data_IF_425567398411
#
_entry.id   IF_425567398411
#
_cell.length_a   1.000
_cell.length_b   1.000
_cell.length_c   1.000
_cell.angle_alpha   90.00
_cell.angle_beta   90.00
_cell.angle_gamma   90.00
#
_symmetry.space_group_name_H-M   'P 1'
#
loop_
_entity.id
_entity.type
_entity.pdbx_description
1 polymer ?
#
# COMPACT_ATOMS: atom_id res chain seq x y z
N UNK A 1 -1.32 -17.50 -10.82
CA UNK A 1 -1.24 -17.09 -9.53
C UNK A 1 -2.26 -16.73 -8.54
N UNK A 2 -1.93 -17.41 -7.74
CA UNK A 2 -2.82 -17.16 -6.68
C UNK A 2 -2.27 -16.24 -5.33
N UNK A 3 -3.73 -14.79 -5.35
CA UNK A 3 -3.70 -14.10 -3.99
C UNK A 3 -3.64 -14.27 -3.07
N UNK A 4 -2.87 -14.12 -2.01
CA UNK A 4 -2.79 -14.61 -0.86
C UNK A 4 -3.29 -13.06 -0.10
N UNK A 5 -3.68 -13.13 1.20
CA UNK A 5 -3.66 -12.52 2.09
C UNK A 5 -2.93 -12.87 3.52
N UNK A 6 -1.98 -11.91 3.91
CA UNK A 6 -0.85 -12.41 4.85
C UNK A 6 -1.50 -11.37 5.84
N UNK A 7 -1.63 -12.07 7.62
CA UNK A 7 -2.54 -11.53 8.46
C UNK A 7 -1.27 -11.55 9.71
N UNK A 8 -1.02 -10.18 10.27
CA UNK A 8 -0.33 -10.22 11.38
C UNK A 8 -1.02 -9.38 12.26
N UNK A 9 -0.58 -9.68 13.53
CA UNK A 9 -1.16 -8.74 15.20
C UNK A 9 0.03 -7.46 14.77
N UNK A 10 1.29 -7.34 14.78
CA UNK A 10 2.35 -6.74 14.67
C UNK A 10 3.12 -6.86 13.61
N UNK A 11 3.45 -5.54 13.25
CA UNK A 11 5.15 -6.04 11.95
C UNK A 11 5.56 -4.57 12.37
N UNK A 12 7.01 -4.45 12.11
CA UNK A 12 7.78 -3.10 11.45
C UNK A 12 7.07 -2.84 10.79
N UNK A 13 6.68 -2.94 9.50
CA UNK A 13 5.49 -2.41 8.64
C UNK A 13 5.77 -3.52 7.82
N UNK A 14 4.12 -3.06 6.82
CA UNK A 14 3.36 -3.97 6.07
C UNK A 14 4.06 -4.14 4.74
N UNK A 15 5.01 -3.13 4.24
CA UNK A 15 5.85 -2.66 3.66
C UNK A 15 7.00 -3.42 3.31
N UNK A 16 7.75 -3.57 4.85
CA UNK A 16 8.69 -4.20 4.94
C UNK A 16 8.74 -5.95 4.81
N UNK A 17 7.53 -6.36 5.48
CA UNK A 17 7.43 -7.57 5.45
C UNK A 17 7.19 -7.94 4.06
N UNK A 18 6.73 -7.22 2.91
CA UNK A 18 6.20 -7.43 1.30
C UNK A 18 7.62 -7.26 0.88
N UNK A 19 8.11 -6.72 0.86
CA UNK A 19 9.54 -6.87 0.97
C UNK A 19 10.93 -8.10 0.96
N UNK A 20 10.50 -8.60 1.80
CA UNK A 20 11.05 -9.71 2.81
C UNK A 20 10.83 -10.91 1.58
N UNK A 21 8.99 -11.21 1.53
CA UNK A 21 8.40 -11.93 0.94
C UNK A 21 8.55 -12.01 -0.21
N UNK A 22 8.95 -11.21 -1.37
CA UNK A 22 9.16 -10.76 -2.18
C UNK A 22 10.91 -11.36 -2.75
N UNK A 23 11.80 -10.49 -1.61
CA UNK A 23 13.22 -10.64 -1.64
C UNK A 23 13.81 -12.45 -1.84
N UNK A 24 12.73 -13.08 -0.44
CA UNK A 24 13.04 -14.50 0.13
C UNK A 24 12.49 -14.96 -1.22
N UNK A 25 11.68 -14.82 -2.35
CA UNK A 25 11.43 -15.71 -3.18
C UNK A 25 10.00 -16.54 -3.16
N UNK A 26 9.18 -16.12 -1.81
CA UNK A 26 8.08 -16.70 -0.78
C UNK A 26 6.85 -16.38 -1.67
N UNK A 27 6.77 -15.28 -2.59
CA UNK A 27 5.44 -14.89 -3.03
C UNK A 27 5.92 -13.47 -3.64
N UNK A 28 5.43 -14.09 -5.28
CA UNK A 28 5.79 -12.67 -5.79
C UNK A 28 3.92 -11.50 -6.29
N UNK A 29 3.21 -12.04 -5.53
CA UNK A 29 1.82 -11.23 -5.73
C UNK A 29 1.14 -11.71 -4.07
N UNK A 30 0.44 -10.93 -3.32
CA UNK A 30 -0.28 -11.03 -2.31
C UNK A 30 -0.53 -9.38 -1.54
N UNK A 31 -1.00 -9.72 -0.36
CA UNK A 31 -0.74 -8.52 0.48
C UNK A 31 -0.95 -9.25 1.85
N UNK A 32 0.14 -7.84 2.62
CA UNK A 32 -0.16 -7.82 4.04
C UNK A 32 -0.76 -7.11 4.89
N UNK A 33 -1.29 -7.65 5.54
CA UNK A 33 -2.09 -7.11 6.53
C UNK A 33 -1.68 -6.92 8.01
N UNK A 34 -1.95 -6.12 9.08
CA UNK A 34 -1.17 -5.61 10.11
C UNK A 34 -2.33 -4.85 10.79
N UNK A 35 -2.76 -5.43 12.50
CA UNK A 35 -3.16 -4.30 13.29
C UNK A 35 -2.61 -3.15 14.05
N UNK A 36 -1.12 -3.29 14.02
CA UNK A 36 0.05 -2.28 14.47
C UNK A 36 1.20 -2.52 13.96
N UNK A 37 1.90 -1.50 13.48
CA UNK A 37 3.39 -0.86 13.18
C UNK A 37 3.88 -0.13 14.01
N UNK A 38 5.34 -1.37 14.05
CA UNK A 38 6.33 -0.70 15.53
C UNK A 38 6.84 0.32 14.62
N UNK A 39 7.24 0.49 13.15
CA UNK A 39 8.31 1.19 12.74
C UNK A 39 7.53 1.66 11.42
N UNK A 40 6.15 2.11 11.28
CA UNK A 40 5.50 2.54 9.94
C UNK A 40 6.13 3.46 9.33
N UNK A 41 6.03 3.70 8.15
CA UNK A 41 6.85 4.57 6.93
C UNK A 41 6.18 5.34 5.86
N UNK A 42 6.16 7.06 6.10
CA UNK A 42 5.51 7.52 5.23
C UNK A 42 6.79 8.19 3.87
N UNK A 43 6.48 9.13 3.07
CA UNK A 43 7.10 9.07 2.24
C UNK A 43 7.93 10.12 2.33
N UNK A 44 9.28 10.17 1.93
CA UNK A 44 10.25 11.31 2.39
C UNK A 44 10.71 10.59 3.93
N UNK A 45 10.93 9.48 4.41
CA UNK A 45 11.51 9.08 5.61
C UNK A 45 10.55 9.45 6.70
N UNK A 46 9.78 10.21 6.42
CA UNK A 46 8.51 10.68 7.71
C UNK A 46 8.13 9.15 8.40
N UNK A 47 8.21 9.32 9.45
CA UNK A 47 7.47 8.10 10.80
C UNK A 47 5.98 8.00 10.25
N UNK A 48 5.64 7.07 10.37
CA UNK A 48 3.53 6.88 10.17
C UNK A 48 3.28 6.04 11.57
N UNK A 49 2.37 7.15 12.37
CA UNK A 49 1.80 6.20 13.65
C UNK A 49 0.85 5.29 13.46
N UNK A 50 1.09 4.18 13.69
CA UNK A 50 -0.03 3.25 13.31
C UNK A 50 -0.67 2.88 14.72
N UNK A 51 -1.88 3.52 14.75
CA UNK A 51 -3.08 3.29 16.00
C UNK A 51 -3.66 2.03 16.01
N UNK A 52 -3.66 1.02 16.60
CA UNK A 52 -4.91 0.23 16.54
C UNK A 52 -6.32 0.69 16.63
N UNK A 53 -6.95 -0.19 15.53
CA UNK A 53 -8.20 0.04 15.41
C UNK A 53 -8.10 0.74 13.89
N UNK A 54 -6.89 1.10 12.77
CA UNK A 54 -6.71 1.46 12.01
C UNK A 54 -6.36 0.48 10.70
N UNK A 55 -6.45 0.26 9.20
CA UNK A 55 -5.85 -0.44 8.61
C UNK A 55 -4.64 -0.21 7.93
N UNK A 56 -3.65 -1.17 8.27
CA UNK A 56 -2.60 -1.50 7.30
C UNK A 56 -1.91 -2.37 6.82
N UNK A 57 -2.10 -2.02 5.47
CA UNK A 57 -1.86 -2.95 4.42
C UNK A 57 -1.17 -2.45 3.03
N UNK A 58 -0.19 -3.49 2.96
CA UNK A 58 0.82 -3.59 1.67
C UNK A 58 0.49 -4.59 0.69
N UNK A 59 -0.18 -4.16 -0.24
CA UNK A 59 -0.18 -5.02 -1.92
C UNK A 59 0.67 -4.96 -2.53
N UNK A 60 1.17 -6.15 -3.27
CA UNK A 60 2.38 -6.06 -4.09
C UNK A 60 2.64 -7.39 -4.78
N UNK A 61 2.60 -7.07 -6.40
CA UNK A 61 2.47 -7.50 -7.29
C UNK A 61 4.20 -7.14 -8.37
N UNK A 62 4.21 -8.30 -9.29
CA UNK A 62 5.20 -7.94 -10.23
C UNK A 62 4.40 -6.60 -11.67
N UNK A 63 5.55 -6.07 -11.90
CA UNK A 63 5.52 -4.99 -12.98
C UNK A 63 5.73 -5.91 -13.90
N UNK A 64 4.26 -5.75 -15.29
CA UNK A 64 5.10 -6.93 -16.31
C UNK A 64 5.11 -5.73 -17.18
N UNK A 65 5.73 -5.99 -18.50
CA UNK A 65 6.06 -4.96 -19.73
C UNK A 65 4.71 -4.07 -20.22
N UNK A 66 3.58 -4.58 -20.11
CA UNK A 66 2.18 -3.59 -20.33
C UNK A 66 1.78 -2.96 -19.22
N UNK A 67 2.46 -2.87 -18.26
CA UNK A 67 2.04 -2.12 -17.52
C UNK A 67 2.45 -0.70 -17.40
N UNK A 68 1.34 0.49 -16.42
CA UNK A 68 1.95 1.81 -16.39
C UNK A 68 3.60 2.10 -16.25
N UNK A 69 4.50 2.67 -16.62
CA UNK A 69 5.47 3.15 -15.53
C UNK A 69 5.05 3.42 -14.02
N UNK A 70 6.23 3.40 -13.35
CA UNK A 70 5.98 3.14 -11.71
C UNK A 70 5.85 4.86 -11.67
N UNK A 71 6.14 5.36 -11.86
CA UNK A 71 5.25 7.26 -11.45
C UNK A 71 4.31 7.34 -11.84
N UNK A 72 3.39 6.71 -12.85
CA UNK A 72 2.25 6.73 -12.77
C UNK A 72 1.47 6.10 -11.76
N UNK A 73 1.29 4.86 -10.97
CA UNK A 73 1.04 4.65 -9.77
C UNK A 73 0.50 5.19 -9.13
N UNK A 74 1.18 6.41 -8.61
CA UNK A 74 1.11 7.60 -8.17
C UNK A 74 -0.32 8.28 -8.37
N UNK A 75 -0.97 7.97 -9.42
CA UNK A 75 -2.22 8.89 -9.46
C UNK A 75 -3.34 7.76 -10.23
N UNK A 76 -2.56 6.59 -10.19
CA UNK A 76 -3.95 5.25 -10.29
C UNK A 76 -4.22 5.10 -9.39
N UNK A 77 -3.03 4.63 -8.17
CA UNK A 77 -3.24 3.89 -7.09
C UNK A 77 -4.19 4.87 -5.91
N UNK A 78 -4.42 6.26 -5.88
CA UNK A 78 -5.45 7.20 -5.15
C UNK A 78 -6.65 7.00 -5.54
N UNK A 79 -6.61 6.87 -6.70
CA UNK A 79 -8.44 6.62 -7.54
C UNK A 79 -8.41 5.12 -7.51
N UNK A 80 -8.12 4.42 -7.16
CA UNK A 80 -8.34 3.07 -7.26
C UNK A 80 -9.08 2.71 -5.99
N UNK A 81 -7.90 3.29 -4.64
CA UNK A 81 -8.18 3.11 -3.64
C UNK A 81 -9.34 4.13 -2.98
N UNK A 82 -9.23 5.06 -3.62
CA UNK A 82 -10.73 5.90 -3.35
C UNK A 82 -11.61 5.30 -3.71
N UNK A 83 -12.26 4.58 -4.72
CA UNK A 83 -13.62 4.27 -5.46
C UNK A 83 -13.70 2.75 -4.55
N UNK A 84 -12.45 2.03 -3.83
CA UNK A 84 -12.98 1.00 -3.20
C UNK A 84 -12.83 1.61 -1.98
N UNK A 85 -12.55 2.54 -1.42
CA UNK A 85 -13.46 3.16 0.19
C UNK A 85 -14.64 3.88 -0.23
N UNK A 86 -15.05 4.24 -1.47
CA UNK A 86 -16.13 4.93 -1.78
C UNK A 86 -17.34 3.49 -1.76
N UNK A 87 -17.47 2.26 -1.82
CA UNK A 87 -17.97 1.45 -1.62
C UNK A 87 -18.39 1.15 -0.12
N UNK A 88 -17.57 1.48 0.53
CA UNK A 88 -18.07 1.50 2.39
C UNK A 88 -18.65 3.01 2.80
N UNK A 89 -17.91 3.79 2.18
CA UNK A 89 -18.82 5.94 2.71
C UNK A 89 -19.78 6.22 1.29
N UNK A 90 -20.70 5.50 0.81
CA UNK A 90 -21.40 6.28 0.20
C UNK A 90 -22.19 7.61 -0.17
N UNK A 91 -21.86 8.23 1.08
CA UNK A 91 -22.60 9.40 1.17
C UNK A 91 -21.42 10.21 1.36
N UNK A 92 -20.28 10.20 1.14
CA UNK A 92 -18.84 10.84 1.85
C UNK A 92 -18.18 11.62 0.50
N UNK A 93 -18.05 12.83 0.15
CA UNK A 93 -17.03 13.32 -0.86
C UNK A 93 -15.63 13.07 -0.77
N UNK A 94 -14.76 12.45 -1.49
CA UNK A 94 -13.02 12.42 -1.24
C UNK A 94 -13.12 12.77 -1.95
N UNK A 95 -11.70 13.71 -1.11
CA UNK A 95 -10.94 14.75 -1.83
C UNK A 95 -9.23 13.90 -1.86
N UNK A 96 -8.49 14.87 -2.78
CA UNK A 96 -6.91 14.46 -3.24
C UNK A 96 -6.27 15.40 -2.87
N UNK A 97 -5.18 14.93 -2.03
CA UNK A 97 -4.20 15.75 -1.75
C UNK A 97 -2.74 14.79 -2.33
N UNK A 98 -2.61 15.14 -4.04
CA UNK A 98 -1.67 14.67 -4.25
C UNK A 98 0.02 14.54 -4.01
N UNK A 99 0.72 13.51 -4.14
CA UNK A 99 0.22 12.35 -4.86
C UNK A 99 -0.60 11.10 -4.02
N UNK A 100 -0.44 11.15 -2.57
CA UNK A 100 -0.63 9.88 -1.70
C UNK A 100 -1.59 10.33 -0.83
N UNK A 101 -2.36 11.36 -0.88
CA UNK A 101 -3.22 11.64 0.33
C UNK A 101 -4.61 11.38 0.03
N UNK A 102 -5.70 10.71 1.05
CA UNK A 102 -7.36 10.53 0.53
C UNK A 102 -7.70 11.88 1.92
N UNK A 103 -8.42 12.39 1.53
CA UNK A 103 -9.54 13.51 2.65
C UNK A 103 -10.90 13.04 2.80
N UNK A 104 -11.33 13.23 3.95
CA UNK A 104 -13.43 13.29 4.20
C UNK A 104 -12.93 14.53 4.79
N UNK A 105 -14.16 15.44 4.36
CA UNK A 105 -14.23 16.50 5.11
C UNK A 105 -13.08 16.90 5.96
N UNK A 106 -11.86 17.38 5.04
CA UNK A 106 -10.91 17.75 5.36
C UNK A 106 -10.24 17.08 6.37
N UNK A 107 -10.42 15.94 6.55
CA UNK A 107 -9.69 14.72 7.75
C UNK A 107 -8.76 14.42 6.64
N UNK A 108 -7.91 13.87 6.55
CA UNK A 108 -6.58 12.50 5.92
C UNK A 108 -7.29 11.37 6.97
N UNK A 109 -7.59 10.32 5.55
CA UNK A 109 -8.08 9.22 5.91
C UNK A 109 -8.11 7.82 5.31
N UNK A 110 -6.55 8.10 4.32
CA UNK A 110 -5.57 7.32 3.54
C UNK A 110 -4.71 8.22 3.71
N UNK A 111 -3.42 7.59 3.52
CA UNK A 111 -1.85 7.53 3.02
C UNK A 111 -1.59 6.48 2.24
N UNK A 112 -1.06 6.59 1.62
CA UNK A 112 0.04 6.26 -0.08
C UNK A 112 1.17 5.73 0.15
N UNK A 113 1.62 4.81 0.38
CA UNK A 113 3.35 4.78 0.30
C UNK A 113 3.96 3.80 -0.80
N UNK A 114 4.12 4.00 -1.71
CA UNK A 114 4.12 3.15 -3.02
C UNK A 114 5.83 2.70 -2.97
N UNK A 115 6.63 1.92 -3.18
CA UNK A 115 8.11 1.60 -3.28
C UNK A 115 8.18 0.41 -4.32
N UNK A 116 9.26 0.34 -5.34
CA UNK A 116 9.70 0.04 -6.01
C UNK A 116 11.09 -1.28 -5.77
N UNK A 117 10.59 -2.42 -5.91
CA UNK A 117 11.79 -3.61 -5.43
C UNK A 117 11.64 -4.52 -6.74
N UNK A 118 13.25 -4.70 -6.78
CA UNK A 118 13.90 -5.57 -7.94
C UNK A 118 14.16 -6.70 -7.01
N UNK A 119 13.80 -7.75 -7.56
CA UNK A 119 14.42 -9.38 -6.57
C UNK A 119 14.38 -10.27 -7.91
N UNK A 120 15.66 -11.08 -8.59
CA UNK A 120 15.24 -11.86 -8.99
C UNK A 120 15.28 -11.41 -10.58
N UNK A 121 15.43 -10.21 -11.55
CA UNK A 121 15.60 -9.41 -12.41
C UNK A 121 14.40 -9.02 -12.66
N UNK A 122 13.15 -9.21 -11.75
CA UNK A 122 11.93 -8.50 -11.71
C UNK A 122 11.95 -7.53 -11.10
N UNK A 123 10.79 -6.58 -11.63
CA UNK A 123 10.41 -5.17 -10.92
C UNK A 123 8.97 -5.72 -9.93
N UNK A 124 9.19 -5.03 -9.05
CA UNK A 124 7.71 -5.47 -8.05
C UNK A 124 7.60 -3.86 -7.83
N UNK A 125 6.10 -3.78 -7.34
CA UNK A 125 5.53 -2.50 -7.26
C UNK A 125 4.85 -3.10 -6.06
N UNK A 126 5.00 -2.58 -4.56
CA UNK A 126 4.35 -2.43 -3.24
C UNK A 126 3.69 -0.98 -2.96
N UNK A 127 2.08 -1.50 -2.95
CA UNK A 127 1.35 0.32 -2.21
C UNK A 127 0.89 -0.34 -1.01
#
# INVERSE_FOLDING_TARGET
MKFEIFKYESVTSTNDVAIDLIKEGKKEIGCVCANTQTKGRGTHGKKWVSIKGNLFGSIFFPLEVNYPPFNEFSIINPVIISDAIMLFCKKKKISFKWPNDLFINGKKICGILQELVTSNAKKFLII
#
